data_IF_175992590803
#
_entry.id   IF_175992590803
#
_cell.length_a   1.000
_cell.length_b   1.000
_cell.length_c   1.000
_cell.angle_alpha   90.00
_cell.angle_beta   90.00
_cell.angle_gamma   90.00
#
_symmetry.space_group_name_H-M   'P 1'
#
loop_
_entity.id
_entity.type
_entity.pdbx_description
1 polymer ?
#
# COMPACT_ATOMS: atom_id res chain seq x y z
N UNK A 1 89.83 -1.29 -13.43
CA UNK A 1 89.42 0.20 -13.22
C UNK A 1 88.19 0.58 -12.60
N UNK A 2 87.97 1.53 -12.17
CA UNK A 2 87.35 2.32 -11.74
C UNK A 2 86.42 2.79 -12.65
N UNK A 3 84.84 2.87 -12.30
CA UNK A 3 84.05 3.76 -12.57
C UNK A 3 82.81 3.94 -12.21
N UNK A 4 83.04 4.93 -11.10
CA UNK A 4 81.75 5.36 -10.32
C UNK A 4 80.13 5.85 -11.31
N UNK A 5 79.14 5.48 -10.89
CA UNK A 5 77.73 6.46 -11.10
C UNK A 5 76.59 6.67 -10.31
N UNK A 6 76.39 8.13 -10.06
CA UNK A 6 75.82 8.21 -9.12
C UNK A 6 74.41 8.79 -8.82
N UNK A 7 74.48 8.58 -7.16
CA UNK A 7 73.02 8.43 -6.98
C UNK A 7 71.88 9.97 -7.15
N UNK A 8 71.09 10.19 -8.28
CA UNK A 8 70.37 11.31 -8.07
C UNK A 8 69.37 11.67 -7.23
N UNK A 9 68.89 12.06 -6.40
CA UNK A 9 67.86 11.83 -5.26
C UNK A 9 66.88 13.61 -5.88
N UNK A 10 65.71 12.70 -6.32
CA UNK A 10 64.40 13.60 -6.46
C UNK A 10 63.69 14.07 -4.94
N UNK A 11 63.85 15.29 -4.65
CA UNK A 11 62.85 15.62 -3.79
C UNK A 11 61.75 16.26 -4.03
N UNK A 12 60.23 15.43 -3.64
CA UNK A 12 59.29 15.93 -3.93
C UNK A 12 58.60 17.25 -2.78
N UNK A 13 58.29 17.68 -3.08
CA UNK A 13 57.71 19.13 -2.43
C UNK A 13 55.77 18.11 -1.84
N UNK A 14 55.72 18.28 -1.13
CA UNK A 14 54.55 18.12 -0.40
C UNK A 14 53.75 19.39 -0.56
N UNK A 15 52.48 19.75 -1.29
CA UNK A 15 52.03 21.23 -0.70
C UNK A 15 50.65 20.79 -0.48
N UNK A 16 50.46 20.95 0.58
CA UNK A 16 48.89 20.77 1.71
C UNK A 16 47.96 21.93 1.13
N UNK A 17 47.15 21.53 0.53
CA UNK A 17 46.24 22.12 0.15
C UNK A 17 44.91 21.96 0.77
N UNK A 18 44.24 22.90 2.11
CA UNK A 18 43.29 23.15 2.80
C UNK A 18 41.98 22.79 1.98
N UNK A 19 41.34 21.73 1.35
CA UNK A 19 39.93 22.25 0.71
C UNK A 19 39.10 21.91 1.77
N UNK A 20 38.42 22.92 2.05
CA UNK A 20 36.80 22.53 2.84
C UNK A 20 36.13 21.28 2.13
N UNK A 21 35.73 20.56 3.11
CA UNK A 21 35.03 19.54 2.64
C UNK A 21 33.71 20.06 2.20
N UNK A 22 33.05 20.30 1.73
CA UNK A 22 31.46 20.43 1.34
C UNK A 22 30.82 18.77 1.40
N UNK A 23 29.62 18.95 2.67
CA UNK A 23 29.23 17.22 2.65
C UNK A 23 27.65 17.68 1.72
N UNK A 24 27.78 17.44 0.50
CA UNK A 24 26.97 16.88 -0.20
C UNK A 24 27.32 15.51 -0.30
N UNK A 25 26.77 14.23 0.13
CA UNK A 25 27.06 12.96 -0.46
C UNK A 25 25.70 12.48 -0.21
N UNK A 26 24.99 12.37 -1.28
CA UNK A 26 23.72 11.88 -1.54
C UNK A 26 24.68 10.16 -1.26
N UNK A 27 24.60 9.32 -0.59
CA UNK A 27 24.85 8.11 -0.34
C UNK A 27 23.58 7.35 -1.40
N UNK A 28 23.98 7.37 -2.84
CA UNK A 28 23.48 6.59 -3.42
C UNK A 28 23.93 5.03 -2.91
N UNK A 29 23.65 3.95 -2.35
CA UNK A 29 24.05 2.54 -1.96
C UNK A 29 24.25 2.05 -3.85
N UNK A 30 25.12 2.35 -4.38
CA UNK A 30 24.67 1.26 -5.60
C UNK A 30 24.69 0.01 -4.88
N UNK A 31 23.56 -0.75 -5.17
CA UNK A 31 23.32 -2.49 -4.99
C UNK A 31 24.21 -2.84 -6.22
N UNK A 32 25.33 -4.38 -5.73
CA UNK A 32 25.70 -4.57 -6.85
C UNK A 32 24.82 -5.22 -7.60
N UNK A 33 25.73 -5.33 -8.97
CA UNK A 33 24.90 -6.20 -10.27
C UNK A 33 24.06 -7.42 -9.60
N UNK A 34 22.68 -6.94 -9.77
CA UNK A 34 21.73 -7.98 -9.31
C UNK A 34 22.02 -9.57 -10.13
N UNK A 35 22.30 -10.50 -9.32
CA UNK A 35 22.37 -12.24 -9.70
C UNK A 35 21.21 -12.54 -10.81
N UNK A 36 21.65 -12.41 -12.26
CA UNK A 36 20.19 -12.71 -13.16
C UNK A 36 19.99 -14.04 -12.53
N UNK A 37 18.40 -14.22 -12.21
CA UNK A 37 18.04 -16.10 -12.29
C UNK A 37 16.48 -16.30 -13.25
N UNK A 38 16.46 -17.01 -13.39
CA UNK A 38 15.39 -17.98 -14.38
C UNK A 38 14.07 -17.93 -13.80
N UNK A 39 12.74 -17.05 -13.92
CA UNK A 39 11.61 -17.47 -13.32
C UNK A 39 11.04 -18.59 -12.06
N UNK A 40 11.13 -19.95 -12.99
CA UNK A 40 11.54 -21.30 -12.63
C UNK A 40 12.36 -21.54 -11.31
N UNK A 41 13.19 -20.89 -11.32
CA UNK A 41 14.62 -20.97 -9.93
C UNK A 41 14.08 -19.83 -8.65
N UNK A 42 13.10 -19.25 -9.09
CA UNK A 42 12.85 -17.85 -7.96
C UNK A 42 12.17 -18.56 -6.91
N UNK A 43 12.40 -18.15 -5.44
CA UNK A 43 11.63 -18.40 -4.71
C UNK A 43 11.02 -17.13 -3.65
N UNK A 44 9.99 -16.78 -4.43
CA UNK A 44 9.25 -15.53 -3.80
C UNK A 44 8.64 -16.15 -2.31
N UNK A 45 8.89 -15.05 -1.43
CA UNK A 45 7.97 -15.04 0.02
C UNK A 45 6.98 -13.88 -0.43
N UNK A 46 5.92 -14.16 0.54
CA UNK A 46 4.96 -13.40 0.78
C UNK A 46 4.00 -12.78 1.43
N UNK A 47 4.09 -11.51 1.84
CA UNK A 47 3.64 -11.64 3.45
C UNK A 47 2.26 -10.52 3.04
N UNK A 48 1.35 -10.97 3.70
CA UNK A 48 0.31 -10.28 3.70
C UNK A 48 -0.39 -9.92 4.75
N UNK A 49 -0.74 -8.63 5.04
CA UNK A 49 -1.25 -7.98 6.17
C UNK A 49 -2.35 -8.94 7.04
N UNK A 50 -3.20 -9.39 6.32
CA UNK A 50 -4.79 -9.97 6.78
C UNK A 50 -5.22 -10.85 5.22
N UNK A 51 -5.91 -12.57 5.53
CA UNK A 51 -6.72 -12.81 4.80
C UNK A 51 -8.04 -12.96 4.91
N UNK A 52 -8.37 -12.45 5.80
CA UNK A 52 -9.68 -11.83 6.58
C UNK A 52 -10.60 -10.96 5.77
N UNK A 53 -9.68 -9.72 4.70
CA UNK A 53 -10.28 -8.90 3.84
C UNK A 53 -10.35 -9.84 2.37
N UNK A 54 -11.10 -9.50 1.36
CA UNK A 54 -11.58 -10.59 -0.03
C UNK A 54 -10.17 -9.68 -0.80
N UNK A 55 -10.11 -8.35 -0.80
CA UNK A 55 -9.40 -7.70 -1.48
C UNK A 55 -8.16 -8.08 -1.65
N UNK A 56 -7.51 -8.77 -0.04
CA UNK A 56 -6.13 -9.32 -0.23
C UNK A 56 -5.93 -10.50 -0.56
N UNK A 57 -7.40 -11.30 -0.68
CA UNK A 57 -7.49 -12.86 -1.22
C UNK A 57 -7.24 -12.94 -2.67
N UNK A 58 -7.90 -11.75 -3.42
CA UNK A 58 -7.66 -11.57 -4.77
C UNK A 58 -6.40 -10.91 -5.12
N UNK A 59 -5.62 -9.94 -4.68
CA UNK A 59 -4.22 -9.55 -4.68
C UNK A 59 -3.31 -11.20 -4.40
N UNK A 60 -3.26 -11.92 -3.00
CA UNK A 60 -2.42 -13.20 -3.62
C UNK A 60 -3.16 -14.13 -4.75
N UNK A 61 -3.95 -13.94 -5.08
CA UNK A 61 -4.87 -14.88 -6.32
C UNK A 61 -3.89 -14.69 -7.55
N UNK A 62 -3.74 -12.78 -7.75
CA UNK A 62 -3.14 -12.04 -8.73
C UNK A 62 -1.40 -13.25 -8.79
N UNK A 63 -0.73 -12.72 -7.37
CA UNK A 63 0.39 -12.84 -7.23
C UNK A 63 0.92 -14.44 -7.67
N UNK A 64 -0.37 -15.54 -6.91
CA UNK A 64 0.17 -16.91 -7.15
C UNK A 64 -0.24 -17.31 -8.65
N UNK A 65 -1.33 -16.76 -9.26
CA UNK A 65 -1.51 -17.28 -10.38
C UNK A 65 -0.09 -17.14 -11.89
N UNK A 66 0.34 -15.63 -11.65
CA UNK A 66 1.52 -14.90 -12.24
C UNK A 66 2.55 -15.92 -11.97
N UNK A 67 2.85 -16.68 -10.49
CA UNK A 67 3.83 -17.66 -10.43
C UNK A 67 3.93 -18.92 -10.99
N UNK A 68 2.83 -19.49 -11.13
CA UNK A 68 2.04 -21.14 -11.50
C UNK A 68 2.33 -20.58 -12.66
N UNK A 69 2.02 -19.50 -13.62
CA UNK A 69 2.42 -19.59 -15.41
C UNK A 69 3.68 -19.75 -15.25
N UNK A 70 4.85 -19.74 -14.31
CA UNK A 70 5.93 -19.36 -14.90
C UNK A 70 6.72 -20.43 -13.88
N UNK A 71 6.05 -21.37 -13.35
CA UNK A 71 6.59 -22.62 -12.57
C UNK A 71 7.46 -22.06 -11.59
N UNK A 72 7.07 -20.59 -10.61
CA UNK A 72 7.37 -20.01 -9.78
C UNK A 72 7.16 -20.65 -8.44
N UNK A 73 8.39 -20.63 -7.68
CA UNK A 73 8.17 -21.09 -5.92
C UNK A 73 7.62 -19.99 -5.21
N UNK A 74 6.29 -19.97 -4.67
CA UNK A 74 5.50 -18.86 -3.90
C UNK A 74 5.85 -19.49 -2.06
N UNK A 75 6.44 -18.78 -1.39
CA UNK A 75 5.73 -18.74 -0.03
C UNK A 75 4.87 -17.96 0.91
N UNK A 76 3.53 -18.01 0.52
CA UNK A 76 3.19 -17.07 1.31
C UNK A 76 2.63 -17.19 3.08
N UNK A 77 2.42 -16.03 3.57
CA UNK A 77 2.52 -16.14 5.17
C UNK A 77 1.00 -15.02 5.57
N UNK A 78 -0.01 -15.31 6.41
CA UNK A 78 -1.20 -14.39 6.32
C UNK A 78 -0.35 -13.26 8.02
N UNK A 79 -0.21 -12.36 7.70
CA UNK A 79 0.02 -11.86 9.16
C UNK A 79 -0.88 -11.63 10.51
N UNK A 80 -2.19 -11.74 10.12
CA UNK A 80 -3.38 -11.66 10.55
C UNK A 80 -3.98 -10.49 11.79
N UNK A 81 -3.13 -9.11 10.71
CA UNK A 81 -3.39 -8.42 11.05
C UNK A 81 -2.52 -7.76 12.34
N UNK A 82 -1.38 -8.40 13.29
CA UNK A 82 -0.77 -8.68 13.89
C UNK A 82 0.60 -8.35 13.43
N UNK A 83 1.13 -7.18 13.60
CA UNK A 83 2.51 -6.19 13.45
C UNK A 83 3.52 -6.91 13.71
N UNK A 84 3.71 -7.66 14.87
CA UNK A 84 4.63 -8.16 15.43
C UNK A 84 4.41 -9.90 14.50
N UNK A 85 3.47 -11.10 14.72
CA UNK A 85 3.42 -11.95 13.49
C UNK A 85 4.00 -11.46 11.77
N UNK A 86 3.97 -10.27 11.92
CA UNK A 86 4.55 -10.37 10.45
C UNK A 86 5.76 -9.90 10.49
N UNK A 87 6.46 -9.14 11.12
CA UNK A 87 7.77 -9.18 11.46
C UNK A 87 8.54 -11.05 11.65
N UNK A 88 7.97 -11.45 12.42
CA UNK A 88 8.12 -12.91 13.10
C UNK A 88 8.04 -13.82 11.70
N UNK A 89 7.11 -13.68 10.51
CA UNK A 89 6.93 -14.16 9.61
C UNK A 89 7.44 -14.08 8.57
N UNK A 90 8.70 -12.81 8.61
CA UNK A 90 9.46 -12.56 7.40
C UNK A 90 10.93 -12.58 7.71
N UNK A 91 10.63 -12.86 9.13
CA UNK A 91 12.15 -12.99 9.59
C UNK A 91 12.09 -15.00 9.09
N UNK A 92 11.17 -15.34 9.45
CA UNK A 92 11.18 -16.57 9.14
C UNK A 92 11.07 -17.33 7.95
N UNK A 93 10.85 -16.80 6.70
CA UNK A 93 10.94 -16.52 5.15
C UNK A 93 12.39 -16.38 4.87
N UNK A 94 12.89 -15.18 5.36
CA UNK A 94 14.57 -14.53 5.21
C UNK A 94 15.50 -15.93 5.64
N UNK A 95 15.07 -16.47 6.86
CA UNK A 95 15.52 -17.85 7.02
C UNK A 95 15.56 -19.09 6.37
N UNK A 96 14.43 -18.89 5.59
CA UNK A 96 13.83 -20.20 4.80
C UNK A 96 14.88 -19.58 3.19
N UNK A 97 15.33 -18.94 3.06
CA UNK A 97 16.20 -18.59 1.54
C UNK A 97 15.30 -18.06 0.83
N UNK A 98 14.46 -17.33 0.93
CA UNK A 98 13.46 -16.67 -0.15
C UNK A 98 14.30 -15.43 -1.23
N UNK A 99 14.25 -15.31 -2.72
CA UNK A 99 14.95 -15.10 -3.15
C UNK A 99 14.60 -13.26 -2.98
N UNK A 100 13.60 -13.01 -2.75
CA UNK A 100 12.76 -12.13 -2.80
C UNK A 100 11.29 -11.90 -2.13
N UNK A 101 10.92 -10.53 -1.10
CA UNK A 101 10.46 -10.73 -0.37
C UNK A 101 9.03 -9.53 -1.13
N UNK A 102 7.83 -10.00 -1.31
CA UNK A 102 7.15 -9.34 -1.68
C UNK A 102 5.95 -8.83 -0.34
N UNK A 103 5.92 -7.68 0.06
CA UNK A 103 5.35 -7.47 1.43
C UNK A 103 3.94 -6.52 0.88
N UNK A 104 3.60 -6.58 1.90
CA UNK A 104 1.82 -5.82 2.19
C UNK A 104 2.03 -5.43 3.63
N UNK A 105 2.31 -4.19 4.07
CA UNK A 105 2.29 -4.00 5.54
C UNK A 105 1.09 -4.09 6.33
N UNK A 106 0.95 -4.65 7.47
CA UNK A 106 -0.23 -4.03 8.30
C UNK A 106 -0.03 -2.86 8.92
N UNK A 107 1.56 -2.52 9.06
CA UNK A 107 1.74 -0.72 9.44
C UNK A 107 2.97 -0.64 8.51
N UNK A 108 3.42 0.37 8.22
CA UNK A 108 4.39 0.96 7.12
C UNK A 108 5.06 1.48 8.09
N UNK A 109 5.17 2.02 9.42
CA UNK A 109 6.49 2.51 9.98
C UNK A 109 6.90 0.63 11.09
N UNK A 110 5.63 0.34 11.78
CA UNK A 110 6.61 -0.98 12.53
C UNK A 110 6.99 -2.14 11.60
N UNK A 111 6.53 -2.36 9.74
CA UNK A 111 7.43 -3.16 8.91
C UNK A 111 8.84 -2.66 8.83
N UNK A 112 9.22 -1.35 9.01
CA UNK A 112 10.81 -0.98 8.76
C UNK A 112 11.51 -1.89 9.12
N UNK A 113 11.40 -2.33 10.48
CA UNK A 113 12.64 -3.43 10.87
C UNK A 113 13.04 -4.77 10.32
N UNK A 114 11.66 -5.39 9.80
CA UNK A 114 11.88 -6.26 9.18
C UNK A 114 11.95 -6.15 7.66
N UNK A 115 11.91 -4.86 7.08
CA UNK A 115 12.35 -4.81 5.44
C UNK A 115 13.63 -4.49 5.77
N UNK A 116 14.49 -3.59 6.97
CA UNK A 116 15.91 -3.42 6.88
C UNK A 116 16.67 -4.94 7.52
N UNK A 117 15.89 -5.93 7.92
CA UNK A 117 16.28 -7.18 8.03
C UNK A 117 16.76 -8.17 6.97
N UNK A 118 15.58 -7.90 5.47
CA UNK A 118 15.87 -8.32 4.54
C UNK A 118 16.93 -7.61 3.89
N UNK A 119 17.30 -6.74 3.84
CA UNK A 119 18.02 -5.61 2.98
C UNK A 119 19.43 -6.26 3.79
N UNK A 120 19.77 -6.73 5.02
CA UNK A 120 20.62 -6.41 5.82
C UNK A 120 21.02 -8.09 5.16
N UNK A 121 20.17 -9.35 4.79
CA UNK A 121 20.40 -9.86 4.27
C UNK A 121 20.88 -10.18 2.80
N UNK A 122 20.40 -9.11 1.94
CA UNK A 122 20.72 -8.95 0.77
C UNK A 122 19.62 -9.14 -0.52
N UNK A 123 18.16 -9.65 0.81
CA UNK A 123 17.20 -10.00 0.05
C UNK A 123 16.15 -8.59 -0.70
N UNK A 124 15.83 -8.52 -2.06
CA UNK A 124 15.46 -7.34 -2.57
C UNK A 124 13.63 -7.54 -1.63
N UNK A 125 13.12 -6.28 -1.75
CA UNK A 125 11.86 -5.93 -1.18
C UNK A 125 11.15 -5.26 -1.75
N UNK A 126 10.05 -5.91 -2.23
CA UNK A 126 8.94 -5.20 -3.35
C UNK A 126 7.62 -5.04 -2.24
N UNK A 127 7.26 -3.55 -2.12
CA UNK A 127 5.90 -3.51 -1.48
C UNK A 127 4.89 -3.10 -2.09
N UNK A 128 4.00 -3.59 -1.61
CA UNK A 128 2.62 -3.77 -2.47
C UNK A 128 1.32 -3.10 -1.37
N UNK A 129 0.65 -2.18 -2.37
CA UNK A 129 -1.20 -1.80 -1.29
C UNK A 129 -0.54 -1.11 -0.36
N UNK A 130 0.47 -0.72 0.17
CA UNK A 130 1.19 0.02 1.45
C UNK A 130 2.47 0.08 1.58
N UNK A 131 2.71 1.06 1.75
CA UNK A 131 4.44 1.71 1.43
C UNK A 131 4.76 1.18 3.07
N UNK A 132 6.16 1.15 3.03
CA UNK A 132 7.36 0.56 4.22
C UNK A 132 7.80 2.32 4.51
N UNK A 133 7.99 2.86 5.90
CA UNK A 133 8.09 3.88 6.25
C UNK A 133 9.43 4.14 5.99
N UNK A 134 10.34 2.92 6.05
CA UNK A 134 11.94 3.07 5.62
C UNK A 134 12.55 1.93 5.25
N UNK A 135 13.43 1.70 5.43
CA UNK A 135 14.09 0.67 4.39
C UNK A 135 14.38 0.60 3.47
N UNK A 136 15.19 -0.34 2.33
CA UNK A 136 15.17 -0.01 1.11
C UNK A 136 14.44 -0.87 0.46
N UNK A 137 13.29 -0.34 -0.69
CA UNK A 137 12.77 -1.24 -1.56
C UNK A 137 12.81 -0.98 -2.89
N UNK A 138 12.50 -1.84 -3.54
CA UNK A 138 13.00 -1.81 -4.77
C UNK A 138 11.69 -1.15 -5.71
N UNK A 139 10.35 -1.00 -5.61
CA UNK A 139 9.35 -0.55 -5.55
C UNK A 139 8.21 -0.65 -4.58
N UNK A 140 7.42 0.67 -5.28
CA UNK A 140 5.61 0.09 -4.72
C UNK A 140 5.32 0.26 -5.64
N UNK A 141 4.10 -1.07 -5.27
CA UNK A 141 3.06 -1.48 -6.31
C UNK A 141 1.56 -1.67 -5.65
N UNK A 142 1.22 0.41 -6.40
CA UNK A 142 -0.52 0.55 -5.05
C UNK A 142 -1.05 1.02 -6.29
N UNK A 143 -1.98 1.59 -5.78
CA UNK A 143 -3.20 2.61 -6.56
C UNK A 143 -2.78 4.18 -5.79
N UNK A 144 -3.24 4.84 -6.44
CA UNK A 144 -3.01 6.29 -6.53
C UNK A 144 -4.02 6.59 -5.57
N UNK A 145 -3.67 6.48 -3.89
CA UNK A 145 -4.64 6.49 -2.39
C UNK A 145 -5.52 7.84 -2.92
N UNK A 146 -4.39 9.15 -2.73
CA UNK A 146 -4.89 10.31 -2.87
C UNK A 146 -5.35 10.87 -3.98
N UNK A 147 -5.71 10.23 -4.97
CA UNK A 147 -6.42 10.56 -6.58
C UNK A 147 -8.02 9.86 -5.87
N UNK A 148 -7.91 8.65 -5.31
CA UNK A 148 -8.90 7.74 -4.83
C UNK A 148 -9.69 8.27 -3.96
N UNK A 149 -9.19 9.30 -2.60
CA UNK A 149 -10.02 10.00 -1.93
C UNK A 149 -10.61 10.84 -2.17
N UNK A 150 -9.76 12.06 -3.39
CA UNK A 150 -11.00 13.01 -4.02
C UNK A 150 -11.63 12.37 -4.89
N UNK A 151 -11.49 11.16 -5.70
CA UNK A 151 -12.75 10.85 -6.50
C UNK A 151 -13.89 10.65 -5.10
N UNK A 152 -13.83 10.35 -4.49
CA UNK A 152 -14.71 9.78 -3.27
C UNK A 152 -15.16 10.97 -2.79
N UNK A 153 -14.41 11.93 -2.58
CA UNK A 153 -15.73 13.22 -1.84
C UNK A 153 -15.74 14.25 -3.04
N UNK A 154 -15.72 14.31 -4.04
CA UNK A 154 -16.46 14.77 -5.37
C UNK A 154 -17.59 13.71 -6.01
N UNK A 155 -17.10 12.59 -5.98
CA UNK A 155 -18.70 12.05 -6.20
C UNK A 155 -19.60 12.37 -4.76
N UNK A 156 -19.04 12.33 -3.68
CA UNK A 156 -20.34 12.51 -2.30
C UNK A 156 -20.19 13.84 -2.60
N UNK A 157 -19.92 15.02 -2.98
CA UNK A 157 -20.25 16.41 -3.31
C UNK A 157 -21.61 16.69 -4.20
N UNK A 158 -20.92 15.61 -5.76
CA UNK A 158 -22.22 15.53 -6.67
C UNK A 158 -23.79 15.07 -6.43
N UNK A 159 -23.51 13.98 -5.26
CA UNK A 159 -24.97 13.57 -5.41
C UNK A 159 -25.34 13.76 -3.92
N UNK A 160 -24.99 14.49 -2.99
CA UNK A 160 -25.35 15.28 -1.46
C UNK A 160 -25.60 16.45 -1.47
N UNK A 161 -24.68 17.21 -2.57
CA UNK A 161 -24.69 18.64 -2.55
C UNK A 161 -23.65 18.94 -1.34
N UNK A 162 -23.04 20.18 -2.11
CA UNK A 162 -22.43 21.13 -1.14
C UNK A 162 -22.59 21.65 0.09
N UNK A 163 -21.92 21.40 1.30
CA UNK A 163 -21.96 21.23 2.37
C UNK A 163 -22.89 20.07 3.48
N UNK A 164 -22.74 19.06 2.37
CA UNK A 164 -23.40 17.54 2.84
C UNK A 164 -22.56 17.37 4.47
N UNK A 165 -23.33 17.25 5.54
CA UNK A 165 -23.15 16.39 6.57
C UNK A 165 -22.39 15.04 6.34
N UNK A 166 -21.23 15.04 6.37
CA UNK A 166 -20.54 13.85 6.08
C UNK A 166 -19.81 13.15 7.34
N UNK A 167 -19.59 12.19 7.16
CA UNK A 167 -19.17 11.33 8.24
C UNK A 167 -17.70 10.59 7.30
N UNK A 168 -16.93 10.23 8.15
CA UNK A 168 -16.14 9.21 7.87
C UNK A 168 -15.50 8.23 8.14
N UNK A 169 -15.35 6.97 8.00
CA UNK A 169 -14.80 5.75 8.69
C UNK A 169 -13.63 5.42 7.84
N UNK A 170 -12.33 5.32 8.96
CA UNK A 170 -11.18 4.86 8.37
C UNK A 170 -10.47 4.03 8.53
N UNK A 171 -9.42 3.35 7.82
CA UNK A 171 -8.92 2.19 7.79
C UNK A 171 -7.96 2.17 9.51
N UNK A 172 -7.03 1.18 9.15
CA UNK A 172 -6.03 1.13 9.97
C UNK A 172 -5.00 2.25 10.05
N UNK A 173 -4.70 2.91 11.12
CA UNK A 173 -4.46 4.33 11.09
C UNK A 173 -2.56 4.16 10.54
N UNK A 174 -1.61 3.19 11.37
CA UNK A 174 -0.87 3.26 10.47
C UNK A 174 -0.22 2.46 9.46
N UNK A 175 -1.47 2.22 8.30
CA UNK A 175 -1.22 2.19 7.43
C UNK A 175 -1.11 2.85 6.30
N UNK A 176 -0.68 3.37 5.03
CA UNK A 176 0.06 4.17 4.57
C UNK A 176 -1.73 5.08 3.28
N UNK A 177 -2.37 3.74 3.15
CA UNK A 177 -3.43 4.17 2.15
C UNK A 177 -4.88 4.62 3.20
N UNK A 178 -4.57 4.31 4.55
CA UNK A 178 -5.31 5.00 4.99
C UNK A 178 -5.02 6.48 5.40
N UNK A 179 -3.88 7.03 5.59
CA UNK A 179 -3.30 8.16 5.47
C UNK A 179 -3.43 8.90 4.11
N UNK A 180 -3.10 8.05 3.26
CA UNK A 180 -3.28 8.65 1.64
C UNK A 180 -4.91 9.05 1.53
N UNK A 181 -5.74 8.37 1.79
CA UNK A 181 -7.21 8.25 1.33
C UNK A 181 -7.65 9.21 2.44
N UNK A 182 -7.53 9.48 3.35
CA UNK A 182 -7.80 10.70 4.14
C UNK A 182 -7.62 11.87 3.79
N UNK A 183 -6.36 11.62 3.25
CA UNK A 183 -5.56 13.23 2.53
C UNK A 183 -6.09 13.50 1.69
N UNK A 184 -6.61 12.95 0.37
CA UNK A 184 -7.21 12.90 -0.74
C UNK A 184 -8.41 13.24 -0.35
N UNK A 185 -9.16 12.62 0.36
CA UNK A 185 -10.74 12.92 0.96
C UNK A 185 -10.74 14.40 1.49
N UNK A 186 -9.69 14.47 2.17
CA UNK A 186 -9.35 16.04 3.02
C UNK A 186 -9.56 17.50 2.13
N UNK A 187 -8.44 16.90 0.96
CA UNK A 187 -8.29 17.89 -0.03
C UNK A 187 -9.59 18.51 -0.67
N UNK A 188 -10.69 17.44 -0.88
CA UNK A 188 -11.87 17.93 -1.58
C UNK A 188 -12.72 18.66 -0.08
N UNK A 189 -12.92 17.79 1.28
CA UNK A 189 -14.09 17.87 1.39
C UNK A 189 -13.78 19.25 2.53
N UNK A 190 -13.08 19.94 2.42
CA UNK A 190 -12.55 21.22 3.23
C UNK A 190 -12.91 22.19 2.55
N UNK A 191 -13.61 22.41 1.25
CA UNK A 191 -14.04 23.10 0.71
C UNK A 191 -15.33 22.83 0.27
N UNK A 192 -15.64 21.61 -0.07
CA UNK A 192 -17.11 21.21 -0.53
C UNK A 192 -18.04 20.27 0.46
N UNK A 193 -17.49 19.99 1.73
CA UNK A 193 -17.81 19.11 2.57
C UNK A 193 -18.10 19.56 4.16
N UNK A 194 -19.29 19.04 4.74
CA UNK A 194 -19.45 19.40 6.30
C UNK A 194 -18.93 18.18 7.19
N UNK A 195 -17.81 17.84 6.98
CA UNK A 195 -17.53 16.47 8.03
C UNK A 195 -17.51 16.68 8.87
N UNK A 196 -18.18 15.92 10.00
CA UNK A 196 -19.05 16.04 11.29
C UNK A 196 -18.38 15.74 12.21
N UNK A 197 -18.04 14.18 11.55
CA UNK A 197 -16.80 13.28 12.88
C UNK A 197 -16.26 12.15 11.53
N UNK A 198 -15.07 11.81 12.12
CA UNK A 198 -14.32 10.54 11.95
C UNK A 198 -13.49 9.98 12.47
N UNK A 199 -13.78 8.30 12.34
CA UNK A 199 -13.58 7.31 13.71
C UNK A 199 -12.79 6.35 12.53
N UNK A 200 -12.24 6.03 13.35
CA UNK A 200 -11.20 4.20 12.23
C UNK A 200 -12.16 3.25 13.06
N UNK A 201 -12.42 2.60 12.00
CA UNK A 201 -12.65 1.34 11.84
C UNK A 201 -12.43 0.00 11.17
N UNK A 202 -10.90 0.73 10.80
CA UNK A 202 -9.74 -0.49 10.84
C UNK A 202 -9.97 -1.28 9.53
N UNK A 203 -10.44 -0.69 8.96
CA UNK A 203 -11.20 -1.85 7.41
C UNK A 203 -11.81 -2.83 7.79
N UNK A 204 -12.40 -3.10 9.03
CA UNK A 204 -13.24 -4.63 9.23
C UNK A 204 -14.98 -3.91 9.12
N UNK A 205 -15.35 -5.00 8.86
CA UNK A 205 -17.31 -4.99 8.52
C UNK A 205 -17.85 -4.70 9.55
N UNK A 206 -17.48 -5.36 10.72
CA UNK A 206 -17.61 -5.23 12.18
C UNK A 206 -17.97 -4.25 12.87
N UNK A 207 -16.26 -3.67 12.81
CA UNK A 207 -16.20 -2.14 13.15
C UNK A 207 -16.73 -1.40 12.91
N UNK A 208 -16.88 -1.48 11.17
CA UNK A 208 -17.81 -0.33 10.49
C UNK A 208 -19.00 -0.16 11.27
N UNK A 209 -19.45 -1.14 11.00
CA UNK A 209 -21.24 -1.29 11.70
C UNK A 209 -20.94 -0.68 12.71
N UNK A 210 -20.44 -1.06 13.59
CA UNK A 210 -20.42 -0.93 15.39
C UNK A 210 -19.97 0.96 15.18
N UNK A 211 -19.00 1.55 14.65
CA UNK A 211 -18.73 2.88 14.32
C UNK A 211 -19.51 3.95 13.99
N UNK A 212 -20.32 3.16 12.66
CA UNK A 212 -21.19 4.03 12.24
C UNK A 212 -22.79 3.87 12.97
N UNK A 213 -23.19 2.97 14.06
CA UNK A 213 -24.07 3.12 14.71
C UNK A 213 -24.30 4.02 16.15
N UNK A 214 -22.77 4.46 16.67
CA UNK A 214 -22.44 5.33 17.23
C UNK A 214 -22.32 6.79 16.73
N UNK A 215 -21.96 6.96 15.10
CA UNK A 215 -21.84 8.35 14.48
C UNK A 215 -23.20 8.48 14.31
N UNK A 216 -24.43 7.49 13.98
CA UNK A 216 -25.64 7.96 13.80
C UNK A 216 -26.56 8.23 15.16
N UNK A 217 -26.17 7.99 16.37
CA UNK A 217 -26.73 8.47 17.68
C UNK A 217 -25.81 9.68 17.52
N UNK A 218 -24.66 9.88 17.27
CA UNK A 218 -24.22 11.48 18.05
C UNK A 218 -24.28 11.98 16.76
N UNK A 219 -24.57 12.55 15.51
CA UNK A 219 -24.96 13.26 14.66
C UNK A 219 -26.13 12.54 13.82
N UNK A 220 -27.35 13.09 14.13
CA UNK A 220 -28.43 12.44 13.89
C UNK A 220 -29.11 13.25 12.29
N UNK A 221 -28.21 14.21 11.71
CA UNK A 221 -28.17 14.74 10.40
C UNK A 221 -27.35 14.46 9.28
N UNK A 222 -26.68 13.25 9.48
CA UNK A 222 -25.76 12.68 8.66
C UNK A 222 -26.51 12.70 7.44
N UNK A 223 -26.01 13.07 6.27
CA UNK A 223 -26.22 13.51 4.75
C UNK A 223 -25.29 11.54 4.24
N UNK A 224 -24.62 11.77 4.31
CA UNK A 224 -23.32 11.36 3.37
C UNK A 224 -21.89 10.39 4.29
N UNK A 225 -21.57 9.15 4.06
CA UNK A 225 -20.33 8.21 4.55
C UNK A 225 -19.19 8.61 3.46
N UNK A 226 -18.19 8.40 3.58
CA UNK A 226 -17.04 8.11 3.23
C UNK A 226 -16.11 7.04 4.15
N UNK A 227 -16.95 5.44 3.43
CA UNK A 227 -15.79 4.39 4.02
C UNK A 227 -14.20 4.36 2.96
N UNK A 228 -13.68 4.26 3.97
CA UNK A 228 -12.00 4.40 3.08
C UNK A 228 -11.77 2.34 2.53
N UNK A 229 -12.94 1.81 2.98
CA UNK A 229 -13.08 0.41 2.01
C UNK A 229 -14.63 -0.08 2.21
N UNK A 230 -14.80 -1.06 0.84
CA UNK A 230 -16.05 -1.85 1.01
C UNK A 230 -16.38 -2.31 2.39
N UNK A 231 -15.53 -3.03 2.70
CA UNK A 231 -16.02 -3.63 4.29
C UNK A 231 -16.36 -3.28 5.07
N UNK A 232 -16.04 -1.79 5.50
CA UNK A 232 -16.83 -0.86 6.18
C UNK A 232 -17.96 -0.24 5.72
N UNK A 233 -18.06 -0.22 4.58
CA UNK A 233 -19.29 0.58 3.74
C UNK A 233 -20.26 -0.34 3.98
N UNK A 234 -19.71 -1.92 3.64
CA UNK A 234 -20.83 -2.84 4.24
C UNK A 234 -21.72 -2.73 5.22
N UNK A 235 -20.52 -2.49 6.36
CA UNK A 235 -21.21 -1.92 7.73
C UNK A 235 -22.01 -0.92 7.87
N UNK A 236 -21.77 0.09 7.44
CA UNK A 236 -22.37 1.29 7.20
C UNK A 236 -23.14 0.99 7.21
N UNK A 237 -24.18 0.17 5.74
CA UNK A 237 -24.75 0.26 5.13
C UNK A 237 -25.94 -0.60 6.22
N UNK A 238 -25.25 -1.76 6.87
CA UNK A 238 -26.35 -2.09 8.04
C UNK A 238 -26.40 -1.80 8.86
N UNK A 239 -25.96 -1.01 9.64
CA UNK A 239 -26.06 0.80 10.36
C UNK A 239 -27.13 1.55 10.23
N UNK A 240 -27.27 2.06 8.95
CA UNK A 240 -28.08 2.91 8.52
C UNK A 240 -29.65 2.25 7.80
N UNK A 241 -29.57 0.83 7.81
CA UNK A 241 -30.49 -0.05 7.12
C UNK A 241 -31.39 -0.12 9.31
N UNK A 242 -30.47 -0.67 9.79
CA UNK A 242 -31.05 -1.03 11.21
C UNK A 242 -31.78 0.68 11.98
N UNK A 243 -31.36 1.94 11.89
CA UNK A 243 -31.34 3.11 11.68
C UNK A 243 -32.82 3.49 11.20
N UNK A 244 -33.09 2.64 9.84
CA UNK A 244 -34.67 2.60 9.75
C UNK A 244 -33.87 4.15 8.34
N UNK A 245 -32.98 4.65 7.90
CA UNK A 245 -32.26 5.22 7.31
C UNK A 245 -31.87 5.26 5.72
N UNK A 246 -32.38 4.13 5.10
CA UNK A 246 -31.97 3.42 3.78
C UNK A 246 -32.52 4.18 3.21
N UNK A 247 -31.82 5.12 2.30
CA UNK A 247 -31.75 5.96 0.55
C UNK A 247 -31.94 7.44 1.42
N UNK A 248 -32.02 7.84 3.02
CA UNK A 248 -31.48 8.79 3.23
C UNK A 248 -29.72 9.29 3.23
N UNK A 249 -29.10 8.32 3.69
CA UNK A 249 -27.72 8.73 3.71
C UNK A 249 -26.93 7.94 2.35
N UNK A 250 -26.28 8.59 1.69
CA UNK A 250 -25.43 8.51 0.66
C UNK A 250 -24.18 7.33 1.22
N UNK A 251 -23.64 6.54 0.69
CA UNK A 251 -22.52 6.01 1.19
C UNK A 251 -21.34 5.51 -0.23
N UNK A 252 -20.05 6.01 0.32
CA UNK A 252 -19.15 5.51 -0.73
C UNK A 252 -17.93 4.98 -0.37
N UNK A 253 -17.94 3.83 -0.74
CA UNK A 253 -16.35 2.99 -0.72
C UNK A 253 -15.59 2.90 -1.61
N UNK A 254 -14.64 2.05 -1.08
CA UNK A 254 -13.34 1.93 -1.78
C UNK A 254 -12.95 0.27 -1.62
N UNK A 255 -12.26 0.23 -2.76
CA UNK A 255 -11.35 -1.45 -3.30
C UNK A 255 -12.31 -2.30 -4.11
N UNK A 256 -13.74 -1.81 -4.64
CA UNK A 256 -14.28 -2.48 -5.59
C UNK A 256 -14.81 -3.99 -5.73
N UNK A 257 -14.69 -4.42 -4.48
CA UNK A 257 -14.72 -5.63 -3.79
C UNK A 257 -16.16 -6.22 -4.94
N UNK A 258 -16.44 -8.11 -4.74
CA UNK A 258 -17.33 -8.39 -5.46
C UNK A 258 -18.77 -7.95 -4.34
N UNK A 259 -18.31 -8.21 -3.02
CA UNK A 259 -19.53 -7.49 -2.47
C UNK A 259 -20.01 -6.15 -2.58
N UNK A 260 -18.94 -5.07 -2.71
CA UNK A 260 -19.03 -4.02 -3.14
C UNK A 260 -19.74 -3.43 -3.90
N UNK A 261 -19.37 -4.08 -5.35
CA UNK A 261 -19.88 -3.99 -6.41
C UNK A 261 -21.63 -4.38 -6.45
N UNK A 262 -21.46 -5.47 -5.62
CA UNK A 262 -22.93 -5.78 -5.55
C UNK A 262 -23.79 -4.68 -5.10
N UNK A 263 -23.53 -4.50 -3.99
CA UNK A 263 -23.79 -3.53 -3.43
C UNK A 263 -23.87 -2.35 -4.10
N UNK A 264 -23.22 -1.89 -4.65
CA UNK A 264 -23.87 -0.73 -6.01
C UNK A 264 -25.07 -0.87 -6.95
N UNK A 265 -24.56 -2.07 -7.33
CA UNK A 265 -25.84 -2.85 -8.34
C UNK A 265 -26.96 -2.72 -7.82
N UNK A 266 -27.34 -3.41 -6.31
CA UNK A 266 -28.18 -2.79 -5.79
C UNK A 266 -28.88 -1.89 -5.45
N UNK A 267 -28.21 -0.65 -5.89
CA UNK A 267 -28.59 0.84 -5.09
C UNK A 267 -28.49 0.72 -3.56
N UNK A 268 -27.85 0.44 -2.60
CA UNK A 268 -27.66 0.33 -1.14
C UNK A 268 -26.42 0.95 -0.97
N UNK A 269 -25.27 0.82 -1.95
CA UNK A 269 -23.90 1.48 -1.73
C UNK A 269 -24.05 2.47 -2.80
N UNK A 270 -23.71 4.07 -2.76
CA UNK A 270 -24.01 4.71 -3.79
C UNK A 270 -22.76 4.46 -5.08
N UNK A 271 -21.43 4.41 -4.64
CA UNK A 271 -20.04 4.14 -5.69
C UNK A 271 -19.71 3.36 -4.44
N UNK A 272 -18.49 2.68 -5.17
CA UNK A 272 -16.81 2.55 -4.72
C UNK A 272 -15.83 3.28 -5.58
N UNK A 273 -14.54 3.06 -5.08
CA UNK A 273 -13.60 4.03 -5.98
C UNK A 273 -12.76 2.15 -6.07
N UNK A 274 -12.82 1.47 -7.17
CA UNK A 274 -12.46 0.57 -7.28
C UNK A 274 -11.05 0.49 -7.60
N UNK A 275 -9.96 -0.68 -7.06
CA UNK A 275 -8.58 -1.05 -7.26
C UNK A 275 -9.08 -2.05 -8.26
N UNK A 276 -7.73 -2.94 -8.30
CA UNK A 276 -7.66 -4.00 -9.09
C UNK A 276 -6.61 -4.91 -8.39
N UNK A 277 -7.32 -5.78 -7.25
CA UNK A 277 -6.41 -6.02 -6.55
C UNK A 277 -5.80 -6.83 -7.44
N UNK A 278 -6.16 -8.58 -8.09
CA UNK A 278 -5.84 -9.49 -8.96
C UNK A 278 -4.53 -8.75 -9.91
N UNK A 279 -4.89 -7.88 -10.32
CA UNK A 279 -3.59 -6.97 -11.42
C UNK A 279 -2.73 -6.37 -10.41
N UNK A 280 -2.72 -6.05 -9.21
CA UNK A 280 -2.05 -5.31 -8.63
C UNK A 280 -0.83 -6.62 -8.42
N UNK A 281 -1.40 -7.71 -7.83
CA UNK A 281 -0.38 -9.07 -7.85
C UNK A 281 0.02 -9.18 -8.84
N UNK A 282 -0.41 -9.44 -9.96
CA UNK A 282 0.35 -10.03 -10.66
C UNK A 282 1.48 -8.56 -11.28
N UNK A 283 1.35 -7.30 -11.12
CA UNK A 283 2.49 -6.52 -11.59
C UNK A 283 3.24 -6.64 -10.09
N UNK A 284 3.08 -7.16 -9.15
CA UNK A 284 4.08 -6.85 -7.84
C UNK A 284 5.29 -8.35 -8.51
N UNK A 285 4.50 -9.20 -8.75
CA UNK A 285 4.81 -10.34 -9.47
C UNK A 285 6.07 -10.42 -10.85
N UNK A 286 5.80 -9.53 -11.46
CA UNK A 286 6.01 -9.20 -13.00
C UNK A 286 7.38 -8.58 -12.24
N UNK A 287 7.37 -7.39 -11.61
CA UNK A 287 8.04 -6.41 -10.85
C UNK A 287 9.46 -7.59 -10.11
N UNK A 288 9.27 -8.52 -9.55
CA UNK A 288 10.38 -9.35 -9.30
C UNK A 288 10.65 -10.35 -10.09
N UNK A 289 10.01 -10.42 -10.86
CA UNK A 289 10.63 -11.23 -12.01
C UNK A 289 11.73 -10.24 -12.81
N UNK A 290 11.19 -8.99 -13.22
CA UNK A 290 12.10 -7.93 -14.10
C UNK A 290 12.99 -7.15 -13.81
N UNK A 291 13.38 -7.50 -11.82
CA UNK A 291 14.19 -7.36 -10.97
C UNK A 291 15.63 -8.69 -11.58
N UNK A 292 14.83 -10.02 -11.15
CA UNK A 292 15.74 -10.81 -11.72
C UNK A 292 16.15 -10.54 -13.02
N UNK A 293 15.81 -10.19 -14.12
CA UNK A 293 15.85 -10.11 -15.94
C UNK A 293 16.99 -9.05 -15.89
N UNK A 294 17.72 -8.35 -14.58
CA UNK A 294 18.47 -7.18 -14.98
C UNK A 294 17.70 -5.97 -15.55
N UNK A 295 16.13 -5.93 -15.39
CA UNK A 295 15.37 -4.77 -15.95
C UNK A 295 15.70 -3.27 -15.33
N UNK A 296 15.61 -2.21 -15.85
CA UNK A 296 15.27 -1.25 -14.56
C UNK A 296 13.72 -1.51 -14.32
N UNK A 297 13.28 -1.06 -12.50
CA UNK A 297 11.97 -1.00 -12.23
C UNK A 297 12.25 0.39 -11.90
N UNK A 298 10.65 0.88 -11.91
CA UNK A 298 10.22 2.35 -11.30
C UNK A 298 9.92 2.00 -9.72
N UNK A 299 10.42 3.15 -9.27
CA UNK A 299 10.51 3.76 -7.61
C UNK A 299 8.77 3.11 -7.48
N UNK A 300 7.81 3.33 -8.16
CA UNK A 300 6.72 3.20 -8.19
C UNK A 300 5.67 2.69 -9.09
N UNK A 301 4.77 1.62 -8.89
CA UNK A 301 4.23 0.39 -10.13
C UNK A 301 2.68 0.98 -9.68
N UNK A 302 2.10 1.90 -10.77
CA UNK A 302 0.65 2.66 -10.29
C UNK A 302 -0.30 1.06 -10.71
N UNK A 303 -1.15 0.89 -9.98
CA UNK A 303 -2.78 0.06 -10.21
C UNK A 303 -3.44 1.43 -11.01
N UNK A 304 -4.22 0.92 -11.84
CA UNK A 304 -5.46 1.53 -11.88
C UNK A 304 -6.70 2.04 -11.26
N UNK A 305 -7.59 2.87 -10.87
CA UNK A 305 -8.73 3.46 -10.11
C UNK A 305 -9.53 3.90 -11.46
N UNK A 306 -11.00 3.11 -10.77
CA UNK A 306 -12.39 3.39 -11.27
C UNK A 306 -13.38 3.67 -10.47
N UNK A 307 -14.45 5.19 -10.56
CA UNK A 307 -15.19 5.15 -9.66
C UNK A 307 -16.50 4.20 -10.54
N UNK A 308 -16.79 2.90 -10.04
CA UNK A 308 -17.98 2.08 -10.07
C UNK A 308 -19.19 3.20 -9.41
N UNK A 309 -20.43 3.27 -10.11
CA UNK A 309 -21.69 3.72 -9.77
C UNK A 309 -22.61 3.20 -10.54
N UNK A 310 -23.79 2.79 -9.61
CA UNK A 310 -25.28 2.71 -10.43
C UNK A 310 -25.24 3.49 -11.93
N UNK A 311 -25.78 3.12 -13.12
CA UNK A 311 -26.12 3.60 -13.95
C UNK A 311 -27.39 3.55 -14.01
N UNK A 312 -28.03 4.61 -14.25
CA UNK A 312 -29.34 4.68 -14.12
C UNK A 312 -30.08 4.80 -15.55
#
# INVERSE_FOLDING_TARGET
>A
MKKLVGLATAAALFIAGCGAATLEGENKTESGPVEEKETSELVVGVSISTLNNPFFVSLEQGITDLADEQDTTVKSVDAQDDTAKQTNDIDDLIQQGVDILLINPVDSAAITPAVESANAAGIPVITIDRSSDGGEVVTLVASDNVEGGEMAAKYIEEISGTDANTVQLEGVPGASATRERGEGFTNIAEEALNVVDSQTANFDRAEGLTVMENMLQANPDIQAVFAQNDEMALGAIEAIQSAGKTGEIQVVGFDGTEDGITAVEAGTLSATVAQQPGEMGKLAMQAAFDYFAGETIEEYIASPLELVKNEE
#
